data_IF_609649983103
#
_entry.id   IF_609649983103
#
_cell.length_a   1.000
_cell.length_b   1.000
_cell.length_c   1.000
_cell.angle_alpha   90.00
_cell.angle_beta   90.00
_cell.angle_gamma   90.00
#
_symmetry.space_group_name_H-M   'P 1'
#
loop_
_entity.id
_entity.type
_entity.pdbx_description
1 polymer ?
#
# COMPACT_ATOMS: atom_id res chain seq x y z
N UNK A 1 27.96 -17.15 -14.67
CA UNK A 1 27.27 -16.46 -15.05
C UNK A 1 25.78 -16.64 -14.63
N UNK A 2 25.27 -17.44 -13.70
CA UNK A 2 23.74 -17.88 -13.57
C UNK A 2 24.18 -17.09 -11.91
N UNK A 3 25.26 -16.93 -11.17
CA UNK A 3 24.63 -16.24 -10.09
C UNK A 3 25.06 -14.99 -9.70
N UNK A 4 25.41 -14.14 -10.54
CA UNK A 4 24.96 -12.66 -11.13
C UNK A 4 23.52 -12.15 -11.34
N UNK A 5 23.20 -13.14 -11.86
CA UNK A 5 21.50 -12.83 -12.28
C UNK A 5 20.52 -13.49 -11.34
N UNK A 6 20.76 -14.19 -10.42
CA UNK A 6 20.48 -14.75 -8.78
C UNK A 6 20.27 -13.81 -7.77
N UNK A 7 21.49 -13.13 -7.64
CA UNK A 7 22.03 -12.00 -6.96
C UNK A 7 21.10 -10.94 -6.95
N UNK A 8 21.02 -10.63 -7.91
CA UNK A 8 20.24 -9.35 -8.61
C UNK A 8 18.98 -9.45 -8.00
N UNK A 9 17.98 -10.72 -8.45
CA UNK A 9 16.87 -11.14 -7.60
C UNK A 9 16.12 -10.55 -6.36
N UNK A 10 17.35 -11.24 -5.72
CA UNK A 10 17.59 -11.72 -4.23
C UNK A 10 17.61 -10.07 -3.50
N UNK A 11 18.42 -9.01 -4.23
CA UNK A 11 18.36 -7.47 -3.74
C UNK A 11 17.10 -7.09 -3.71
N UNK A 12 16.44 -7.26 -5.34
CA UNK A 12 15.17 -6.55 -5.35
C UNK A 12 14.11 -6.57 -4.77
N UNK A 13 14.23 -8.45 -4.22
CA UNK A 13 13.14 -9.07 -3.34
C UNK A 13 13.40 -8.81 -2.16
N UNK A 14 14.51 -8.58 -1.04
CA UNK A 14 15.04 -7.86 -0.21
C UNK A 14 14.84 -6.25 -0.10
N UNK A 15 15.01 -5.11 -1.18
CA UNK A 15 14.55 -4.24 -1.18
C UNK A 15 13.13 -3.80 -0.97
N UNK A 16 12.72 -4.89 -1.71
CA UNK A 16 10.84 -4.36 -1.42
C UNK A 16 10.05 -4.88 -0.45
N UNK A 17 10.74 -6.10 0.23
CA UNK A 17 9.80 -6.16 1.37
C UNK A 17 10.47 -5.61 2.66
N UNK A 18 11.92 -4.58 2.45
CA UNK A 18 12.29 -4.04 3.60
C UNK A 18 11.39 -3.22 4.77
N UNK A 19 10.06 -2.53 3.72
CA UNK A 19 9.68 -1.88 4.56
C UNK A 19 8.10 -2.47 5.40
N UNK A 20 7.63 -3.75 5.04
CA UNK A 20 7.26 -4.87 5.39
C UNK A 20 7.98 -5.07 6.73
N UNK A 21 9.14 -5.33 6.67
CA UNK A 21 9.77 -6.12 7.64
C UNK A 21 10.08 -5.11 8.43
N UNK A 22 10.41 -3.75 8.30
CA UNK A 22 10.53 -2.74 9.19
C UNK A 22 9.10 -2.15 10.22
N UNK A 23 8.24 -2.66 9.19
CA UNK A 23 6.86 -2.16 9.42
C UNK A 23 6.36 -2.95 11.00
N UNK A 24 7.01 -4.39 11.07
CA UNK A 24 6.52 -5.46 11.47
C UNK A 24 7.42 -5.20 12.28
N UNK A 25 8.64 -4.95 12.32
CA UNK A 25 9.10 -4.82 13.92
C UNK A 25 8.60 -4.37 14.44
N UNK A 26 8.41 -3.03 14.28
CA UNK A 26 8.22 -1.39 14.55
C UNK A 26 6.97 -1.53 15.28
N UNK A 27 6.02 -2.36 15.00
CA UNK A 27 4.56 -2.47 15.44
C UNK A 27 5.43 -3.49 16.76
N UNK A 28 5.25 -4.71 16.58
CA UNK A 28 5.98 -5.23 17.67
C UNK A 28 6.49 -4.67 18.95
N UNK A 29 7.07 -3.62 18.19
CA UNK A 29 8.25 -2.89 19.60
C UNK A 29 7.46 -1.74 19.92
N UNK A 30 6.76 -1.05 19.08
CA UNK A 30 6.09 0.20 20.07
C UNK A 30 5.04 0.52 19.60
N UNK A 31 4.28 0.37 18.86
CA UNK A 31 3.20 0.23 18.25
C UNK A 31 2.14 -0.33 17.86
N UNK A 32 1.85 -1.19 19.30
CA UNK A 32 0.88 -2.47 19.10
C UNK A 32 -0.87 -1.55 19.72
N UNK A 33 -0.45 -0.77 19.93
CA UNK A 33 -2.06 0.44 20.27
C UNK A 33 -2.36 0.80 19.68
N UNK A 34 -1.94 1.07 18.41
CA UNK A 34 -1.92 1.86 17.00
C UNK A 34 -3.01 0.55 15.96
N UNK A 35 -4.32 1.11 16.02
CA UNK A 35 -5.50 0.30 15.06
C UNK A 35 -4.95 -0.36 14.41
N UNK A 36 -4.69 0.48 13.07
CA UNK A 36 -4.31 0.00 12.19
C UNK A 36 -2.86 -0.56 12.35
N UNK A 37 -1.98 -0.79 12.50
CA UNK A 37 -0.25 -0.68 12.71
C UNK A 37 -0.77 -2.31 13.57
N UNK A 38 -1.47 -2.35 14.40
CA UNK A 38 -1.96 -3.95 15.10
C UNK A 38 -2.87 -4.72 14.00
N UNK A 39 -3.76 -4.21 13.53
CA UNK A 39 -4.32 -5.21 13.12
C UNK A 39 -3.81 -5.42 11.71
N UNK A 40 -3.12 -4.75 11.15
CA UNK A 40 -1.87 -5.84 10.06
C UNK A 40 -1.06 -6.60 10.26
N UNK A 41 0.00 -6.49 11.42
CA UNK A 41 0.86 -6.98 12.04
C UNK A 41 -0.18 -8.50 12.70
N UNK A 42 -1.40 -8.45 12.65
CA UNK A 42 -2.34 -9.89 13.51
C UNK A 42 -2.66 -10.20 12.00
N UNK A 43 -3.12 -9.98 11.07
CA UNK A 43 -3.27 -10.21 9.35
C UNK A 43 -2.40 -10.25 8.81
N UNK A 44 -0.97 -10.44 9.28
CA UNK A 44 0.01 -10.71 8.17
C UNK A 44 0.47 -9.43 6.65
N UNK A 45 -0.35 -8.24 6.83
CA UNK A 45 -0.48 -7.18 6.03
C UNK A 45 -1.45 -8.06 5.09
N UNK A 46 -2.54 -8.84 5.12
CA UNK A 46 -3.38 -9.49 3.82
C UNK A 46 -2.19 -10.29 2.99
N UNK A 47 -1.31 -10.87 3.16
CA UNK A 47 -0.38 -11.40 2.14
C UNK A 47 0.27 -10.18 0.91
N UNK A 48 -0.14 -8.85 1.12
CA UNK A 48 0.50 -7.80 0.35
C UNK A 48 1.99 -7.99 -0.11
N UNK A 49 2.80 -8.93 1.43
CA UNK A 49 4.44 -8.70 1.22
C UNK A 49 4.31 -9.65 0.01
N UNK A 50 3.89 -10.97 0.49
CA UNK A 50 4.42 -12.06 -0.62
C UNK A 50 4.12 -11.36 -2.12
N UNK A 51 2.67 -10.55 -2.38
CA UNK A 51 2.63 -10.15 -3.50
C UNK A 51 3.37 -9.14 -4.37
N UNK A 52 3.95 -7.89 -3.13
CA UNK A 52 4.88 -7.23 -3.68
C UNK A 52 6.53 -7.73 -4.16
N UNK A 53 6.90 -9.07 -3.26
CA UNK A 53 7.79 -10.52 -3.43
C UNK A 53 7.67 -10.92 -4.86
N UNK A 54 6.82 -10.89 -5.34
CA UNK A 54 6.27 -11.83 -6.77
C UNK A 54 6.77 -10.94 -7.47
N UNK A 55 6.03 -9.53 -7.55
CA UNK A 55 6.15 -8.22 -8.83
C UNK A 55 7.37 -8.53 -8.87
N UNK A 56 8.34 -7.87 -7.46
CA UNK A 56 9.60 -7.64 -7.29
C UNK A 56 10.34 -8.38 -8.89
N UNK A 57 10.24 -9.70 -8.92
CA UNK A 57 10.82 -10.70 -9.87
C UNK A 57 10.69 -10.27 -11.32
N UNK A 58 9.70 -9.40 -11.29
CA UNK A 58 9.33 -9.14 -12.86
C UNK A 58 9.40 -7.65 -13.07
N UNK A 59 9.15 -6.95 -11.96
CA UNK A 59 8.56 -5.45 -12.07
C UNK A 59 9.10 -4.91 -10.85
N UNK A 60 10.45 -4.89 -10.51
CA UNK A 60 11.05 -3.88 -9.29
C UNK A 60 10.55 -2.28 -9.61
N UNK A 61 10.33 -1.43 -10.05
CA UNK A 61 9.69 -0.25 -10.14
C UNK A 61 8.58 -0.79 -9.24
N UNK A 62 7.55 -1.34 -9.99
CA UNK A 62 5.73 -1.68 -9.21
C UNK A 62 6.62 -2.11 -8.26
N UNK A 63 6.72 -2.50 -7.74
CA UNK A 63 7.06 -3.76 -6.23
C UNK A 63 7.35 -2.95 -5.64
N UNK A 64 8.70 -1.76 -5.64
CA UNK A 64 9.36 -0.43 -4.76
C UNK A 64 8.09 0.14 -4.34
N UNK A 65 7.62 0.63 -5.66
CA UNK A 65 6.36 1.73 -5.21
C UNK A 65 5.69 1.09 -4.63
N UNK A 66 4.91 -0.07 -4.63
CA UNK A 66 3.90 -0.62 -3.96
C UNK A 66 4.57 -0.86 -2.30
N UNK A 67 5.55 -0.69 -2.06
CA UNK A 67 5.74 -0.75 -1.05
C UNK A 67 5.89 -0.25 -0.34
N UNK A 68 6.43 1.50 -1.02
CA UNK A 68 6.84 2.66 0.01
C UNK A 68 5.63 3.13 -0.35
N UNK A 69 4.13 3.12 -0.63
CA UNK A 69 3.15 3.58 -0.76
C UNK A 69 2.23 2.66 -0.01
N UNK A 70 2.79 1.66 0.76
CA UNK A 70 1.84 0.99 1.66
C UNK A 70 1.96 1.63 2.81
N UNK A 71 3.33 2.07 3.42
CA UNK A 71 3.71 2.74 4.42
C UNK A 71 3.00 4.08 4.45
N UNK A 72 2.70 5.15 3.23
CA UNK A 72 1.69 6.17 3.54
C UNK A 72 0.62 5.69 3.35
N UNK A 73 0.10 4.76 2.98
CA UNK A 73 -1.03 4.60 2.97
C UNK A 73 -1.65 4.63 4.36
N UNK A 74 -0.90 3.24 4.96
CA UNK A 74 -1.29 3.28 6.52
C UNK A 74 -1.48 4.34 7.17
N UNK A 75 -0.39 5.37 6.95
CA UNK A 75 -0.51 6.96 7.57
C UNK A 75 -1.48 6.97 7.69
N UNK A 76 -2.11 7.29 6.08
CA UNK A 76 -3.33 8.25 5.95
C UNK A 76 -4.62 7.43 6.33
N UNK A 77 -4.24 5.80 6.37
CA UNK A 77 -5.88 5.34 6.72
C UNK A 77 -5.94 5.92 8.21
N UNK A 78 -4.63 5.35 9.04
CA UNK A 78 -5.03 5.92 10.56
C UNK A 78 -5.23 7.13 10.73
N UNK A 79 -4.32 8.13 10.56
CA UNK A 79 -5.07 9.95 10.57
C UNK A 79 -6.41 9.93 10.31
N UNK A 80 -6.65 9.31 8.97
CA UNK A 80 -7.89 9.68 8.44
C UNK A 80 -9.00 8.69 9.35
N UNK A 81 -8.92 8.00 9.52
CA UNK A 81 -9.61 6.59 10.49
C UNK A 81 -9.75 7.30 11.92
N UNK A 82 -8.57 8.14 12.51
CA UNK A 82 -9.06 8.01 14.11
C UNK A 82 -10.01 9.64 13.83
N UNK A 83 -9.48 10.20 12.64
CA UNK A 83 -10.75 11.56 13.03
C UNK A 83 -11.96 11.14 12.19
N UNK A 84 -12.52 10.27 11.70
CA UNK A 84 -13.48 9.51 11.28
C UNK A 84 -14.58 9.08 12.53
N UNK A 85 -13.94 8.29 13.06
CA UNK A 85 -14.33 7.64 14.41
C UNK A 85 -14.50 8.32 15.36
N UNK A 86 -13.72 9.57 15.39
CA UNK A 86 -13.65 10.84 16.62
C UNK A 86 -14.87 11.51 16.09
N UNK A 87 -14.78 11.90 15.24
CA UNK A 87 -16.32 12.58 14.86
C UNK A 87 -17.61 11.77 14.76
N UNK A 88 -17.66 10.93 14.63
CA UNK A 88 -18.83 9.49 14.78
C UNK A 88 -19.22 9.60 16.28
N UNK A 89 -18.06 9.25 17.10
CA UNK A 89 -18.51 9.05 18.34
C UNK A 89 -19.22 10.24 19.12
N UNK A 90 -18.78 11.50 18.72
CA UNK A 90 -18.90 12.86 19.39
C UNK A 90 -20.83 12.92 18.53
N UNK A 91 -21.00 12.40 17.53
CA UNK A 91 -22.00 12.91 16.86
C UNK A 91 -23.47 11.53 17.55
N UNK A 92 -23.50 11.04 18.45
CA UNK A 92 -23.62 10.09 19.39
C UNK A 92 -25.00 10.54 19.68
N UNK A 93 -26.29 10.41 19.64
CA UNK A 93 -27.65 11.30 20.49
C UNK A 93 -27.73 9.71 21.34
N UNK A 94 -28.88 10.32 22.55
CA UNK A 94 -29.42 9.38 23.24
C UNK A 94 -30.64 8.53 23.18
N UNK A 95 -31.07 9.40 21.64
CA UNK A 95 -32.17 8.30 20.81
C UNK A 95 -31.75 7.41 20.54
N UNK A 96 -30.43 7.70 19.64
CA UNK A 96 -29.99 6.48 19.13
C UNK A 96 -29.85 4.75 19.67
N UNK A 97 -30.44 3.60 19.19
CA UNK A 97 -30.03 2.66 18.96
C UNK A 97 -28.69 2.12 19.14
N UNK A 98 -29.01 1.17 20.11
CA UNK A 98 -27.61 -0.30 20.72
C UNK A 98 -26.80 -0.30 19.24
N UNK A 99 -27.42 -0.89 18.10
CA UNK A 99 -26.82 -0.83 17.26
C UNK A 99 -26.27 -0.10 15.99
N UNK A 100 -26.47 0.95 16.13
CA UNK A 100 -26.35 2.69 15.28
C UNK A 100 -25.25 2.85 16.29
N UNK A 101 -25.20 3.06 17.11
CA UNK A 101 -24.13 3.69 18.52
C UNK A 101 -22.96 2.45 18.24
N UNK A 102 -22.83 1.43 18.10
CA UNK A 102 -22.15 0.29 18.38
C UNK A 102 -21.29 0.88 16.39
N UNK A 103 -22.39 0.92 15.28
CA UNK A 103 -21.30 1.16 14.55
C UNK A 103 -20.55 2.29 14.35
N UNK A 104 -21.24 3.32 15.29
CA UNK A 104 -20.43 4.93 15.24
C UNK A 104 -19.00 4.36 15.59
N UNK A 105 -18.58 3.44 16.51
CA UNK A 105 -17.67 2.81 16.85
C UNK A 105 -16.71 2.51 16.02
N UNK A 106 -17.27 2.38 14.87
CA UNK A 106 -16.41 1.05 13.94
C UNK A 106 -15.22 2.05 13.32
N UNK A 107 -13.90 1.66 13.73
CA UNK A 107 -12.81 1.88 13.35
C UNK A 107 -12.47 1.88 11.30
N UNK A 108 -12.79 3.60 10.41
CA UNK A 108 -12.66 3.15 8.99
C UNK A 108 -11.60 2.99 8.35
N UNK A 109 -10.52 3.23 9.32
CA UNK A 109 -8.82 2.89 8.75
C UNK A 109 -8.65 1.80 8.03
N UNK A 110 -9.22 0.76 7.91
CA UNK A 110 -8.58 -0.64 7.04
C UNK A 110 -9.05 0.35 5.78
N UNK A 111 -10.63 0.22 5.44
CA UNK A 111 -10.99 0.46 4.23
C UNK A 111 -10.32 1.66 3.52
N UNK A 112 -10.06 2.96 4.49
CA UNK A 112 -9.07 3.97 4.09
C UNK A 112 -7.89 3.74 3.32
N UNK A 113 -7.07 2.50 4.63
CA UNK A 113 -5.76 2.34 3.79
C UNK A 113 -5.87 1.41 2.08
N UNK A 114 -7.01 0.74 2.32
CA UNK A 114 -7.08 -0.38 0.89
C UNK A 114 -7.31 0.91 -0.30
N UNK A 115 -8.51 2.15 -0.62
CA UNK A 115 -8.35 3.05 -1.05
C UNK A 115 -7.61 3.41 -1.58
N UNK A 116 -6.70 4.01 -0.69
CA UNK A 116 -5.37 4.95 -0.71
C UNK A 116 -4.33 4.22 -1.49
N UNK A 117 -4.22 2.67 -0.95
CA UNK A 117 -3.32 1.90 -1.73
C UNK A 117 -3.94 1.77 -3.00
N UNK A 118 -4.59 1.45 -3.41
CA UNK A 118 -5.51 1.43 -5.10
C UNK A 118 -5.54 1.89 -5.70
N UNK A 119 -5.44 3.86 -5.23
CA UNK A 119 -5.29 4.88 -5.48
C UNK A 119 -3.99 4.84 -6.13
N UNK A 120 -2.76 4.71 -5.17
CA UNK A 120 -1.83 5.08 -5.56
C UNK A 120 -1.30 4.00 -7.00
N UNK A 121 -1.38 3.14 -6.67
CA UNK A 121 -0.81 1.83 -7.75
C UNK A 121 -2.04 1.99 -9.34
N UNK A 122 -3.34 2.47 -9.20
CA UNK A 122 -3.92 2.80 -10.16
C UNK A 122 -2.57 3.91 -11.00
N UNK A 123 -2.47 4.88 -9.90
CA UNK A 123 -1.97 6.44 -10.50
C UNK A 123 -0.72 6.08 -11.14
N UNK A 124 0.16 5.08 -10.32
CA UNK A 124 1.44 4.60 -11.06
C UNK A 124 0.93 3.76 -12.37
N UNK A 125 0.15 2.75 -12.88
CA UNK A 125 0.29 2.58 -13.61
C UNK A 125 -0.29 2.83 -14.53
N UNK A 126 -1.41 3.55 -14.59
CA UNK A 126 -1.41 4.88 -15.53
C UNK A 126 -0.51 5.89 -16.38
N UNK A 127 0.24 6.05 -15.33
CA UNK A 127 1.39 7.13 -15.62
C UNK A 127 2.39 6.33 -16.74
N UNK A 128 2.62 5.01 -15.91
CA UNK A 128 3.58 3.96 -16.75
C UNK A 128 3.13 3.78 -18.38
N UNK A 129 1.46 3.60 -18.37
CA UNK A 129 0.76 3.59 -19.55
C UNK A 129 0.81 4.53 -20.32
N UNK A 130 0.33 5.77 -19.82
CA UNK A 130 0.64 7.29 -20.55
C UNK A 130 2.12 7.54 -21.21
N UNK A 131 3.42 6.92 -20.08
CA UNK A 131 4.63 7.20 -20.97
C UNK A 131 5.34 6.21 -21.65
N UNK A 132 4.83 4.88 -21.95
CA UNK A 132 5.04 3.74 -23.02
C UNK A 132 4.27 4.63 -24.39
N UNK A 133 3.40 5.42 -24.36
CA UNK A 133 2.60 5.32 -25.73
C UNK A 133 3.33 6.08 -26.63
N UNK A 134 4.04 7.48 -25.89
CA UNK A 134 4.86 8.70 -26.91
C UNK A 134 5.70 7.69 -27.48
N UNK A 135 6.73 6.93 -26.25
CA UNK A 135 7.60 6.78 -26.63
C UNK A 135 8.32 5.76 -27.85
N UNK A 136 6.74 5.14 -28.06
CA UNK A 136 6.66 4.22 -29.16
C UNK A 136 6.16 4.63 -30.64
N UNK A 137 5.34 5.61 -30.58
CA UNK A 137 5.21 6.79 -31.28
C UNK A 137 6.09 7.70 -32.67
N UNK A 138 7.29 7.82 -31.65
CA UNK A 138 8.30 8.90 -31.86
C UNK A 138 9.12 7.85 -32.60
N UNK A 139 9.91 6.55 -32.32
CA UNK A 139 10.57 5.78 -32.52
C UNK A 139 9.90 4.90 -34.31
N UNK A 140 8.32 4.82 -34.49
CA UNK A 140 8.13 4.45 -35.55
C UNK A 140 8.26 5.97 -36.65
N UNK A 141 8.14 6.86 -36.14
CA UNK A 141 8.12 7.88 -37.03
C UNK A 141 9.73 8.32 -37.58
N UNK A 142 10.42 8.08 -36.95
CA UNK A 142 12.43 8.19 -37.27
C UNK A 142 12.05 7.12 -38.28
N UNK A 143 11.95 5.58 -38.02
CA UNK A 143 11.94 4.45 -38.95
C UNK A 143 11.08 4.60 -40.35
N UNK A 144 10.26 5.56 -40.20
CA UNK A 144 9.70 5.42 -41.28
C UNK A 144 9.90 6.80 -42.66
N UNK A 145 11.31 7.88 -42.01
CA UNK A 145 12.09 8.68 -42.36
C UNK A 145 13.31 8.02 -42.72
N UNK A 146 13.69 6.82 -42.82
CA UNK A 146 14.89 6.31 -42.78
C UNK A 146 15.29 5.42 -44.05
#
# INVERSE_FOLDING_TARGET
>A
MKNASRNGIVLRCAVALLPFVALFLLTNAFFQNVYLLEWQARHWYCGLWIVTGVIAIFDFKLSSFISYSNVIAIGLGQILGDTIQKYNISSITPDMNAEQRARLYLHPGFLIWICALLLFVAVFLAVKRYRKKPQHRQLRTIRSLS
#
